data_IF_442783296757
#
_entry.id   IF_442783296757
#
_cell.length_a   1.000
_cell.length_b   1.000
_cell.length_c   1.000
_cell.angle_alpha   90.00
_cell.angle_beta   90.00
_cell.angle_gamma   90.00
#
_symmetry.space_group_name_H-M   'P 1'
#
loop_
_entity.id
_entity.type
_entity.pdbx_description
1 polymer ?
#
# COMPACT_ATOMS: atom_id res chain seq x y z
N UNK A 1 -21.39 -22.51 5.66
CA UNK A 1 -21.44 -22.25 4.59
C UNK A 1 -20.01 -21.74 4.33
N UNK A 2 -19.50 -22.71 3.44
CA UNK A 2 -17.80 -21.63 3.24
C UNK A 2 -18.04 -21.21 1.59
N UNK A 3 -17.66 -20.08 2.37
CA UNK A 3 -17.16 -19.11 0.90
C UNK A 3 -15.55 -19.61 0.68
N UNK A 4 -15.33 -19.53 -0.34
CA UNK A 4 -14.15 -19.58 -1.49
C UNK A 4 -13.69 -18.29 -1.51
N UNK A 5 -12.67 -17.79 -1.15
CA UNK A 5 -12.26 -16.16 -1.67
C UNK A 5 -11.32 -16.82 -2.47
N UNK A 6 -11.89 -17.26 -3.67
CA UNK A 6 -11.06 -17.34 -5.36
C UNK A 6 -10.08 -16.18 -5.29
N UNK A 7 -10.29 -15.00 -4.82
CA UNK A 7 -9.17 -13.69 -5.33
C UNK A 7 -8.16 -13.19 -3.99
N UNK A 8 -8.15 -14.08 -3.21
CA UNK A 8 -7.10 -13.68 -2.28
C UNK A 8 -5.52 -14.40 -2.60
N UNK A 9 -5.38 -15.52 -3.16
CA UNK A 9 -4.56 -16.22 -3.81
C UNK A 9 -3.31 -14.62 -4.81
N UNK A 10 -4.22 -14.28 -5.72
CA UNK A 10 -3.45 -12.75 -6.39
C UNK A 10 -3.08 -11.82 -5.75
N UNK A 11 -3.46 -11.35 -4.55
CA UNK A 11 -3.87 -10.54 -3.28
C UNK A 11 -1.84 -10.72 -3.35
N UNK A 12 -2.05 -12.54 -2.25
CA UNK A 12 -1.30 -12.74 -1.56
C UNK A 12 0.02 -12.76 -2.29
N UNK A 13 0.26 -13.33 -3.74
CA UNK A 13 1.29 -13.25 -5.18
C UNK A 13 1.43 -11.75 -4.76
N UNK A 14 1.07 -11.04 -5.20
CA UNK A 14 1.80 -9.31 -5.36
C UNK A 14 2.18 -9.27 -4.22
N UNK A 15 1.62 -9.22 -3.00
CA UNK A 15 2.02 -8.53 -1.35
C UNK A 15 3.01 -9.50 -1.27
N UNK A 16 3.34 -11.00 -1.48
CA UNK A 16 4.98 -11.46 -1.63
C UNK A 16 5.97 -10.91 -2.35
N UNK A 17 5.12 -10.54 -3.54
CA UNK A 17 6.73 -10.01 -4.23
C UNK A 17 6.79 -8.74 -3.93
N UNK A 18 6.07 -7.64 -3.50
CA UNK A 18 6.36 -6.48 -2.24
C UNK A 18 6.88 -6.52 -1.24
N UNK A 19 6.76 -8.16 -0.78
CA UNK A 19 7.97 -8.13 0.55
C UNK A 19 9.50 -8.83 -0.02
N UNK A 20 9.11 -9.53 -0.71
CA UNK A 20 10.60 -9.59 -1.19
C UNK A 20 11.38 -8.32 -2.04
N UNK A 21 10.92 -7.98 -2.90
CA UNK A 21 11.50 -6.66 -3.05
C UNK A 21 11.82 -5.95 -1.49
N UNK A 22 11.44 -5.38 -0.81
CA UNK A 22 11.46 -4.73 0.01
C UNK A 22 12.77 -5.17 0.97
N UNK A 23 12.65 -6.89 1.33
CA UNK A 23 14.10 -6.98 2.03
C UNK A 23 15.56 -6.98 1.27
N UNK A 24 15.56 -6.77 -0.24
CA UNK A 24 16.43 -6.50 -0.75
C UNK A 24 16.84 -5.34 -1.48
N UNK A 25 15.59 -4.58 -1.34
CA UNK A 25 16.04 -3.04 -2.24
C UNK A 25 15.77 -1.97 -1.23
N UNK A 26 14.50 -1.62 -0.17
CA UNK A 26 14.12 -1.32 0.32
C UNK A 26 13.90 -1.67 2.22
N UNK A 27 15.06 -1.73 2.45
CA UNK A 27 14.94 -2.42 3.92
C UNK A 27 14.18 -1.67 4.96
N UNK A 28 14.40 -0.48 4.93
CA UNK A 28 13.54 0.66 5.70
C UNK A 28 11.90 0.56 5.64
N UNK A 29 11.45 -0.09 4.84
CA UNK A 29 9.79 -0.18 4.60
C UNK A 29 9.45 -1.79 4.72
N UNK A 30 10.34 -2.92 4.72
CA UNK A 30 9.89 -4.23 4.79
C UNK A 30 8.99 -4.31 5.78
N UNK A 31 9.01 -3.72 6.99
CA UNK A 31 8.55 -4.61 8.14
C UNK A 31 6.95 -3.08 8.26
N UNK A 32 7.10 -2.21 7.75
CA UNK A 32 5.78 -1.09 7.64
C UNK A 32 4.50 -1.89 6.07
N UNK A 33 5.32 -2.69 5.26
CA UNK A 33 4.18 -3.09 4.67
C UNK A 33 3.24 -3.74 5.11
N UNK A 34 3.50 -4.99 6.21
CA UNK A 34 2.63 -5.73 6.56
C UNK A 34 1.31 -5.41 7.29
N UNK A 35 0.90 -3.99 8.39
CA UNK A 35 0.21 -3.28 8.87
C UNK A 35 0.09 -2.91 7.90
N UNK A 36 0.30 -2.13 6.94
CA UNK A 36 -0.49 -1.29 5.82
C UNK A 36 -1.37 -2.20 5.11
N UNK A 37 -0.78 -3.47 4.55
CA UNK A 37 -1.61 -4.26 3.70
C UNK A 37 -2.81 -4.74 4.50
N UNK A 38 -3.40 -5.19 6.21
CA UNK A 38 -3.91 -5.56 7.18
C UNK A 38 -5.22 -4.34 6.84
N UNK A 39 -4.20 -2.75 7.35
CA UNK A 39 -5.35 -1.52 7.27
C UNK A 39 -5.93 -1.07 5.75
N UNK A 40 -5.05 -1.19 5.00
CA UNK A 40 -5.87 -1.58 3.29
C UNK A 40 -7.40 -2.18 3.16
N UNK A 41 -6.79 -3.29 3.35
CA UNK A 41 -7.80 -4.70 3.33
C UNK A 41 -9.17 -4.67 4.10
N UNK A 42 -8.77 -3.84 5.43
CA UNK A 42 -9.61 -3.74 6.25
C UNK A 42 -10.69 -2.32 6.12
N UNK A 43 -10.45 -1.14 5.52
CA UNK A 43 -10.71 0.02 5.26
C UNK A 43 -10.82 0.98 4.00
N UNK A 44 -10.85 -0.39 3.15
CA UNK A 44 -11.06 -0.17 1.73
C UNK A 44 -12.53 -0.19 1.33
N UNK A 45 -13.48 0.69 0.22
CA UNK A 45 -14.44 0.71 0.03
C UNK A 45 -14.86 -0.64 -0.45
N UNK A 46 -15.71 -1.36 -0.22
CA UNK A 46 -16.30 -2.77 -0.31
C UNK A 46 -16.65 -3.08 -2.00
N UNK A 47 -16.70 -1.73 -2.89
CA UNK A 47 -16.91 -2.36 -3.99
C UNK A 47 -15.27 -1.42 -4.76
N UNK A 48 -14.53 -0.82 -4.17
CA UNK A 48 -13.14 -1.00 -4.32
C UNK A 48 -12.04 -1.92 -5.24
N UNK A 49 -11.48 -1.98 -5.70
CA UNK A 49 -10.12 -2.70 -6.29
C UNK A 49 -8.77 -2.25 -5.67
N UNK A 50 -8.36 -2.90 -5.45
CA UNK A 50 -6.80 -3.05 -5.23
C UNK A 50 -6.21 -3.02 -6.47
N UNK A 51 -5.82 -1.76 -6.94
CA UNK A 51 -5.24 -1.67 -8.17
C UNK A 51 -3.25 -1.33 -7.78
N UNK A 52 -3.01 -2.43 -8.85
CA UNK A 52 -1.14 -2.34 -9.16
C UNK A 52 -1.15 -1.91 -10.40
N UNK A 53 -0.27 -1.03 -10.49
CA UNK A 53 -0.31 -0.07 -11.85
C UNK A 53 1.43 -0.08 -11.77
N UNK A 54 2.09 -0.49 -13.07
CA UNK A 54 3.37 -0.81 -13.31
C UNK A 54 3.27 0.17 -15.22
N UNK A 55 4.36 0.93 -15.14
CA UNK A 55 4.72 0.93 -16.42
C UNK A 55 5.68 -0.31 -17.15
N UNK A 56 5.38 -0.57 -18.33
CA UNK A 56 6.11 -1.59 -19.06
C UNK A 56 7.61 -1.25 -19.06
N UNK A 57 8.38 -1.71 -18.08
CA UNK A 57 10.07 -1.73 -18.35
C UNK A 57 10.35 0.28 -17.23
N UNK A 58 9.88 0.28 -16.19
CA UNK A 58 9.84 1.00 -14.82
C UNK A 58 9.52 0.48 -13.63
N UNK A 59 10.54 0.63 -12.76
CA UNK A 59 10.59 -0.14 -11.25
C UNK A 59 9.72 0.28 -9.86
N UNK A 60 8.42 1.23 -10.76
CA UNK A 60 7.15 1.74 -9.51
C UNK A 60 6.24 0.83 -9.34
N UNK A 61 6.29 -0.24 -8.78
CA UNK A 61 4.55 -0.77 -8.62
C UNK A 61 3.77 0.09 -7.53
N UNK A 62 2.80 0.86 -8.23
CA UNK A 62 2.23 1.50 -7.39
C UNK A 62 0.80 1.26 -7.10
N UNK A 63 0.68 1.36 -5.85
CA UNK A 63 -0.79 0.18 -5.38
C UNK A 63 -1.99 1.43 -5.04
N UNK A 64 -2.92 1.12 -5.60
CA UNK A 64 -4.14 2.27 -5.31
C UNK A 64 -4.99 1.20 -4.59
N UNK A 65 -6.21 2.00 -4.13
CA UNK A 65 -7.09 1.85 -2.97
C UNK A 65 -8.14 3.11 -2.95
N UNK A 66 -9.11 2.84 -2.80
CA UNK A 66 -10.49 4.36 -2.32
C UNK A 66 -10.81 3.12 -1.13
N UNK A 67 -10.49 4.45 -0.22
CA UNK A 67 -11.62 4.79 0.77
C UNK A 67 -12.55 6.42 0.87
N UNK A 68 -13.54 5.94 1.64
CA UNK A 68 -14.50 7.13 1.53
C UNK A 68 -14.57 8.20 0.20
N UNK A 69 -15.17 7.08 -0.62
CA UNK A 69 -15.03 7.46 -2.22
C UNK A 69 -14.11 8.35 -2.48
N UNK A 70 -12.39 8.56 -1.89
CA UNK A 70 -11.28 9.21 -2.30
C UNK A 70 -10.23 8.07 -2.43
N UNK A 71 -9.75 8.43 -3.66
CA UNK A 71 -8.53 7.52 -3.75
C UNK A 71 -6.76 7.61 -3.82
N UNK A 72 -6.25 6.63 -3.17
CA UNK A 72 -4.96 7.00 -2.68
C UNK A 72 -4.41 6.12 -3.50
N UNK A 73 -2.89 6.53 -3.98
CA UNK A 73 -1.92 5.83 -4.27
C UNK A 73 -0.63 5.38 -3.27
N UNK A 74 0.23 4.73 -3.59
CA UNK A 74 0.88 4.30 -2.44
C UNK A 74 2.03 4.33 -3.61
N UNK A 75 3.29 4.79 -3.54
CA UNK A 75 4.55 4.35 -4.03
C UNK A 75 5.75 4.72 -3.12
N UNK A 76 6.70 3.79 -3.19
CA UNK A 76 8.34 3.69 -2.57
C UNK A 76 8.79 5.37 -3.33
N UNK A 77 9.72 5.87 -1.91
CA UNK A 77 10.35 6.98 -2.47
C UNK A 77 11.76 6.08 -2.05
N UNK A 78 12.65 6.84 -3.13
CA UNK A 78 14.27 6.25 -3.02
C UNK A 78 14.80 7.34 -2.42
N UNK A 79 14.22 8.36 -2.49
CA UNK A 79 15.60 9.88 -1.86
C UNK A 79 15.34 9.56 -0.67
N UNK A 80 14.67 9.13 1.08
CA UNK A 80 14.45 8.78 1.80
C UNK A 80 13.80 7.77 2.21
N UNK A 81 14.10 6.57 1.32
CA UNK A 81 13.60 5.06 1.70
C UNK A 81 12.28 4.89 2.51
N UNK A 82 11.26 5.59 1.83
CA UNK A 82 9.77 5.09 3.09
C UNK A 82 8.75 5.16 1.59
N UNK A 83 7.28 4.68 2.58
CA UNK A 83 6.47 4.47 1.67
C UNK A 83 5.61 5.86 1.59
N UNK A 84 5.83 6.64 0.09
CA UNK A 84 4.40 7.88 0.08
C UNK A 84 3.04 7.42 -0.17
N UNK A 85 1.90 7.92 1.31
CA UNK A 85 0.68 7.83 0.70
C UNK A 85 0.23 9.36 -0.04
N UNK A 86 -0.45 8.88 -1.05
CA UNK A 86 -0.90 10.58 -1.97
C UNK A 86 -2.46 10.44 -2.18
N UNK A 87 -2.71 11.30 -2.26
CA UNK A 87 -4.18 11.70 -2.75
C UNK A 87 -4.17 11.63 -4.11
N UNK A 88 -5.46 11.03 -5.15
CA UNK A 88 -6.14 11.36 -6.08
C UNK A 88 -4.81 10.79 -7.54
N UNK A 89 -3.82 10.60 -7.53
CA UNK A 89 -2.87 10.99 -8.34
C UNK A 89 -1.03 10.57 -7.39
N UNK A 90 -0.18 9.71 -8.36
CA UNK A 90 1.17 9.64 -8.03
C UNK A 90 1.76 11.06 -7.81
N UNK A 91 1.39 12.16 -8.70
CA UNK A 91 1.70 13.66 -8.35
C UNK A 91 0.80 14.27 -7.10
N UNK A 92 -0.48 13.54 -6.75
CA UNK A 92 -1.22 14.52 -6.01
C UNK A 92 -0.63 14.73 -3.96
N UNK A 93 -1.24 15.69 -3.84
CA UNK A 93 -0.94 16.05 -2.58
C UNK A 93 -0.36 14.53 -2.02
N UNK A 94 0.39 14.87 -0.85
CA UNK A 94 1.09 13.69 0.11
C UNK A 94 0.22 13.57 1.51
N UNK A 95 -0.19 12.45 1.70
CA UNK A 95 -0.99 12.94 3.28
C UNK A 95 -0.43 12.49 4.09
N UNK A 96 0.32 11.29 3.62
CA UNK A 96 1.63 10.78 4.72
C UNK A 96 2.74 10.28 4.06
N UNK A 97 3.75 9.91 4.92
CA UNK A 97 5.00 9.15 4.10
C UNK A 97 5.33 8.21 6.09
N UNK A 98 5.85 6.65 5.38
CA UNK A 98 5.62 5.79 6.59
C UNK A 98 6.87 5.22 5.98
N UNK A 99 7.52 4.32 6.96
CA UNK A 99 8.93 3.23 7.11
C UNK A 99 8.39 2.64 8.58
N UNK A 100 9.51 1.95 8.34
CA UNK A 100 9.54 0.59 9.43
C UNK A 100 9.71 1.25 11.17
N UNK A 101 10.26 2.74 11.28
CA UNK A 101 10.50 3.79 12.20
C UNK A 101 8.38 4.11 12.76
N UNK A 102 7.68 3.92 11.96
CA UNK A 102 5.93 4.24 11.75
C UNK A 102 5.20 3.58 12.35
N UNK A 103 5.00 3.26 13.81
CA UNK A 103 4.35 2.82 14.57
C UNK A 103 3.01 2.39 14.34
N UNK A 104 2.34 1.24 14.60
CA UNK A 104 1.16 0.90 13.94
C UNK A 104 -0.06 2.09 14.49
N UNK A 105 0.13 2.52 15.71
CA UNK A 105 -0.68 3.59 16.69
C UNK A 105 -0.68 4.49 15.27
N UNK A 106 0.28 5.33 15.06
CA UNK A 106 0.55 6.68 13.92
C UNK A 106 -0.08 6.40 13.25
N UNK A 107 0.18 4.70 12.01
CA UNK A 107 -0.60 4.59 11.21
C UNK A 107 -1.90 4.51 11.13
N UNK A 108 -2.72 3.81 12.07
CA UNK A 108 -4.05 3.34 12.28
C UNK A 108 -4.46 5.28 12.22
N UNK A 109 -4.17 6.14 12.90
CA UNK A 109 -4.34 7.63 13.15
C UNK A 109 -4.04 8.53 11.37
N UNK A 110 -3.13 7.59 10.30
CA UNK A 110 -2.98 8.09 9.32
C UNK A 110 -4.26 7.84 8.66
N UNK A 111 -4.92 6.41 8.78
CA UNK A 111 -5.89 5.61 8.25
C UNK A 111 -6.79 6.47 8.73
N UNK A 112 -7.19 6.78 9.81
CA UNK A 112 -8.25 7.18 10.27
C UNK A 112 -8.75 8.55 9.52
N UNK A 113 -7.84 9.67 9.06
CA UNK A 113 -7.88 10.61 8.24
C UNK A 113 -8.01 10.46 6.61
N UNK A 114 -7.85 9.41 6.21
CA UNK A 114 -8.29 9.28 4.65
C UNK A 114 -9.39 9.16 4.27
#
# INVERSE_FOLDING_TARGET
MAVKVNQVELLQEYFLGVVARSEHHAPNVSEVIYPLLGLIVLTMDADSDIQVRGSKGAIGNMLWFTKNSQRYAFRYEHEDDTIEIRKNSFKGDMVAKVSNATTIAVLKGIFDRL
#
